data_IF_594313532030
#
_entry.id   IF_594313532030
#
_cell.length_a   1.000
_cell.length_b   1.000
_cell.length_c   1.000
_cell.angle_alpha   90.00
_cell.angle_beta   90.00
_cell.angle_gamma   90.00
#
_symmetry.space_group_name_H-M   'P 1'
#
loop_
_entity.id
_entity.type
_entity.pdbx_description
1 polymer ?
#
# COMPACT_ATOMS: atom_id res chain seq x y z
N UNK A 1 23.94 16.28 5.38
CA UNK A 1 22.40 15.71 5.67
C UNK A 1 22.29 14.60 5.15
N UNK A 2 23.48 13.67 5.09
CA UNK A 2 22.99 12.07 4.71
C UNK A 2 23.33 11.44 6.50
N UNK A 3 23.96 11.51 6.92
CA UNK A 3 24.10 11.07 8.00
C UNK A 3 22.81 11.04 9.30
N UNK A 4 22.13 11.76 9.54
CA UNK A 4 21.24 12.29 10.15
C UNK A 4 19.84 11.16 9.65
N UNK A 5 19.50 11.39 8.43
CA UNK A 5 18.44 10.56 7.53
C UNK A 5 18.44 8.84 8.37
N UNK A 6 20.40 8.37 8.03
CA UNK A 6 20.41 7.22 8.11
C UNK A 6 20.38 6.72 9.57
N UNK A 7 20.62 7.57 10.33
CA UNK A 7 19.96 7.71 12.09
C UNK A 7 18.69 7.26 12.23
N UNK A 8 17.96 8.53 11.71
CA UNK A 8 16.36 8.27 12.35
C UNK A 8 15.69 7.27 11.60
N UNK A 9 16.37 6.64 10.45
CA UNK A 9 15.79 5.19 9.80
C UNK A 9 15.59 4.25 10.66
N UNK A 10 17.00 3.97 11.18
CA UNK A 10 17.65 3.32 12.13
C UNK A 10 17.04 3.16 13.50
N UNK A 11 16.82 4.24 14.41
CA UNK A 11 16.01 4.22 15.33
C UNK A 11 14.57 4.34 15.65
N UNK A 12 13.97 4.12 14.02
CA UNK A 12 12.68 3.96 14.27
C UNK A 12 12.05 2.42 13.70
N UNK A 13 12.77 1.99 13.02
CA UNK A 13 13.16 0.40 13.04
C UNK A 13 13.43 -0.27 14.12
N UNK A 14 14.30 -0.20 14.80
CA UNK A 14 14.50 -0.25 16.83
C UNK A 14 13.37 -0.12 17.59
N UNK A 15 12.70 0.81 17.21
CA UNK A 15 11.50 1.11 17.99
C UNK A 15 10.05 0.00 17.51
N UNK A 16 10.30 -0.24 16.37
CA UNK A 16 9.20 -1.07 15.65
C UNK A 16 9.57 -2.92 16.35
N UNK A 17 11.02 -3.02 16.40
CA UNK A 17 11.55 -4.68 16.66
C UNK A 17 10.87 -4.40 18.51
N UNK A 18 11.36 -3.71 19.09
CA UNK A 18 10.92 -3.91 20.34
C UNK A 18 9.44 -3.73 20.80
N UNK A 19 8.70 -2.71 19.77
CA UNK A 19 7.37 -3.13 20.06
C UNK A 19 6.73 -4.15 20.01
N UNK A 20 6.96 -4.77 18.68
CA UNK A 20 6.94 -6.14 18.47
C UNK A 20 6.94 -7.53 19.53
N UNK A 21 8.14 -7.26 20.16
CA UNK A 21 8.43 -7.88 21.46
C UNK A 21 7.66 -7.90 22.72
N UNK A 22 7.48 -6.43 23.22
CA UNK A 22 6.71 -6.11 24.49
C UNK A 22 4.99 -6.19 24.11
N UNK A 23 4.74 -5.71 22.38
CA UNK A 23 3.37 -5.48 22.21
C UNK A 23 2.65 -6.35 21.06
N UNK A 24 3.37 -7.92 20.67
CA UNK A 24 3.38 -8.52 19.61
C UNK A 24 2.16 -8.46 18.99
N UNK A 25 1.81 -8.28 17.58
CA UNK A 25 0.44 -8.44 16.70
C UNK A 25 -0.37 -9.42 17.32
N UNK A 26 -1.42 -8.75 17.30
CA UNK A 26 -2.49 -10.28 17.56
C UNK A 26 -3.24 -10.41 16.38
N UNK A 27 -3.00 -9.97 15.20
CA UNK A 27 -3.24 -11.05 13.82
C UNK A 27 -2.54 -12.07 13.49
N UNK A 28 -3.28 -13.01 13.23
CA UNK A 28 -2.41 -14.67 13.04
C UNK A 28 -2.71 -14.52 11.61
N UNK A 29 -3.93 -14.51 10.69
CA UNK A 29 -4.26 -14.38 9.37
C UNK A 29 -3.88 -13.16 8.56
N UNK A 30 -3.58 -13.16 7.28
CA UNK A 30 -3.25 -12.29 6.67
C UNK A 30 -4.81 -12.01 6.29
N UNK A 31 -5.54 -12.49 6.36
CA UNK A 31 -7.65 -11.86 5.83
C UNK A 31 -7.70 -11.07 6.80
N UNK A 32 -7.35 -11.23 8.01
CA UNK A 32 -7.42 -10.44 9.23
C UNK A 32 -7.09 -9.16 9.21
N UNK A 33 -6.14 -9.11 8.43
CA UNK A 33 -5.25 -7.30 7.93
C UNK A 33 -6.51 -6.42 7.54
N UNK A 34 -6.82 -5.51 8.18
CA UNK A 34 -7.69 -4.19 7.35
C UNK A 34 -6.88 -3.73 6.50
N UNK A 35 -7.97 -3.57 5.25
CA UNK A 35 -7.58 -2.82 3.92
C UNK A 35 -8.00 -1.62 3.98
N UNK A 36 -7.37 -0.75 4.19
CA UNK A 36 -7.77 0.66 3.73
C UNK A 36 -7.70 1.60 2.41
N UNK A 37 -8.67 1.57 1.52
CA UNK A 37 -8.54 2.09 0.11
C UNK A 37 -9.11 3.48 0.36
N UNK A 38 -8.15 4.59 0.03
CA UNK A 38 -8.58 5.89 -0.05
C UNK A 38 -9.29 5.62 -1.74
N UNK A 39 -10.20 6.65 -1.69
CA UNK A 39 -10.89 6.91 -2.78
C UNK A 39 -11.32 8.14 -2.31
N UNK A 40 -11.50 8.63 -4.17
CA UNK A 40 -11.87 10.15 -4.84
C UNK A 40 -12.52 10.11 -5.52
N UNK A 41 -14.04 10.39 -5.73
CA UNK A 41 -14.39 10.43 -7.13
C UNK A 41 -14.54 9.06 -8.10
N UNK A 42 -13.70 8.09 -7.72
CA UNK A 42 -13.77 7.20 -8.35
C UNK A 42 -14.50 5.62 -8.13
N UNK A 43 -15.48 5.51 -9.25
CA UNK A 43 -16.53 4.18 -8.77
C UNK A 43 -16.17 2.83 -9.67
N UNK A 44 -15.43 3.28 -10.85
CA UNK A 44 -15.05 1.84 -11.78
C UNK A 44 -13.92 1.71 -11.12
N UNK A 45 -13.18 1.75 -10.86
CA UNK A 45 -11.62 1.14 -10.49
C UNK A 45 -11.90 1.01 -8.93
N UNK A 46 -13.04 1.53 -8.22
CA UNK A 46 -13.00 1.10 -6.83
C UNK A 46 -13.52 -0.56 -6.83
N UNK A 47 -14.95 -0.37 -7.41
CA UNK A 47 -15.53 -1.71 -7.43
C UNK A 47 -14.43 -2.81 -8.27
N UNK A 48 -14.12 -2.45 -9.10
CA UNK A 48 -12.78 -3.68 -9.35
C UNK A 48 -11.57 -4.08 -8.79
N UNK A 49 -11.26 -3.31 -7.68
CA UNK A 49 -10.12 -3.45 -6.72
C UNK A 49 -11.18 -4.13 -5.68
N UNK A 50 -11.97 -3.92 -5.01
CA UNK A 50 -13.07 -4.44 -4.22
C UNK A 50 -13.32 -5.63 -4.39
N UNK A 51 -13.71 -5.72 -5.77
CA UNK A 51 -14.52 -7.24 -6.60
C UNK A 51 -13.06 -8.19 -6.63
N UNK A 52 -11.93 -7.83 -7.26
CA UNK A 52 -10.27 -8.41 -7.05
C UNK A 52 -10.10 -8.80 -6.05
N UNK A 53 -10.07 -7.85 -4.78
CA UNK A 53 -9.55 -8.69 -3.48
C UNK A 53 -10.43 -9.32 -2.67
N UNK A 54 -11.86 -9.45 -3.30
CA UNK A 54 -12.80 -10.08 -2.46
C UNK A 54 -12.77 -11.60 -3.31
N UNK A 55 -12.81 -11.48 -4.38
CA UNK A 55 -12.29 -12.50 -5.34
C UNK A 55 -10.95 -13.68 -5.03
N UNK A 56 -9.80 -13.19 -4.27
CA UNK A 56 -8.73 -13.45 -3.64
C UNK A 56 -9.23 -13.79 -2.38
N UNK A 57 -10.29 -14.26 -1.64
CA UNK A 57 -10.60 -14.36 -0.34
C UNK A 57 -10.36 -13.18 0.64
N UNK A 58 -9.87 -11.98 0.52
CA UNK A 58 -9.83 -10.58 1.40
C UNK A 58 -11.37 -9.89 1.85
N UNK A 59 -11.73 -9.83 2.75
CA UNK A 59 -13.31 -9.00 2.57
C UNK A 59 -13.14 -8.06 3.93
N UNK A 60 -12.09 -8.01 4.70
CA UNK A 60 -11.59 -7.20 5.73
C UNK A 60 -11.38 -5.54 5.41
N UNK A 61 -12.34 -5.42 4.27
CA UNK A 61 -12.09 -4.13 3.13
C UNK A 61 -12.61 -2.59 4.26
N UNK A 62 -12.43 -1.45 3.78
CA UNK A 62 -12.77 -0.12 4.29
C UNK A 62 -12.71 0.50 3.35
N UNK A 63 -13.48 1.23 3.33
CA UNK A 63 -13.32 2.71 2.37
C UNK A 63 -12.89 3.82 2.84
N UNK A 64 -12.32 4.80 3.15
CA UNK A 64 -11.65 6.01 2.94
C UNK A 64 -12.28 6.83 2.00
N UNK A 65 -13.61 7.39 2.35
CA UNK A 65 -14.19 8.31 1.13
C UNK A 65 -13.20 10.21 1.81
N UNK A 66 -12.66 10.32 0.81
CA UNK A 66 -11.77 11.63 0.67
C UNK A 66 -12.26 12.77 0.20
N UNK A 67 -14.14 12.81 0.73
CA UNK A 67 -14.64 13.44 0.56
C UNK A 67 -15.01 14.23 -1.23
N UNK A 68 -15.65 13.20 -1.43
CA UNK A 68 -15.88 12.72 -2.89
C UNK A 68 -17.72 13.71 -3.14
N UNK A 69 -17.83 14.11 -4.26
CA UNK A 69 -18.93 14.60 -4.69
C UNK A 69 -19.60 14.17 -5.82
N UNK A 70 -19.10 12.51 -6.64
CA UNK A 70 -19.43 12.09 -7.65
C UNK A 70 -20.90 11.49 -7.25
N UNK A 71 -22.19 11.79 -8.00
CA UNK A 71 -23.12 10.95 -7.62
C UNK A 71 -23.57 9.62 -7.87
N UNK A 72 -22.93 9.06 -9.02
CA UNK A 72 -22.83 7.66 -8.83
C UNK A 72 -22.35 6.94 -7.46
N UNK A 73 -21.13 7.39 -7.04
CA UNK A 73 -20.16 6.98 -6.35
C UNK A 73 -20.90 7.30 -4.58
N UNK A 74 -21.68 7.92 -4.45
CA UNK A 74 -22.20 8.35 -3.17
C UNK A 74 -23.50 7.34 -3.22
N UNK A 75 -23.83 7.27 -4.14
CA UNK A 75 -25.42 5.95 -4.57
C UNK A 75 -24.74 4.67 -3.98
N UNK A 76 -24.02 4.28 -5.00
CA UNK A 76 -22.84 3.08 -4.65
C UNK A 76 -22.72 2.78 -3.03
N UNK A 77 -22.12 3.74 -2.24
CA UNK A 77 -21.96 3.85 -1.03
C UNK A 77 -23.34 3.68 -0.02
N UNK A 78 -24.56 3.58 -0.32
CA UNK A 78 -25.62 3.15 0.10
C UNK A 78 -25.55 1.76 0.52
N UNK A 79 -25.19 0.97 -1.05
CA UNK A 79 -25.54 -0.25 -1.34
C UNK A 79 -24.23 -1.45 -0.91
N UNK A 80 -23.04 -0.62 -1.02
CA UNK A 80 -21.60 -1.52 -1.29
C UNK A 80 -21.83 -2.17 0.93
N UNK A 81 -20.90 -3.92 0.28
CA UNK A 81 -21.29 -4.29 1.23
C UNK A 81 -19.82 -3.93 2.58
N UNK A 82 -19.66 -3.05 2.09
CA UNK A 82 -17.95 -2.41 3.16
C UNK A 82 -18.34 -1.24 3.54
N UNK A 83 -17.80 -1.71 4.88
CA UNK A 83 -17.98 0.35 5.37
C UNK A 83 -16.92 1.45 5.33
N UNK A 84 -18.10 2.42 4.88
CA UNK A 84 -17.67 3.51 4.07
C UNK A 84 -17.34 4.94 5.37
N UNK A 85 -16.12 5.54 5.53
CA UNK A 85 -15.60 6.24 6.32
C UNK A 85 -15.66 7.76 5.67
N UNK A 86 -16.54 8.53 5.56
CA UNK A 86 -16.93 9.39 4.96
C UNK A 86 -16.26 10.72 5.88
N UNK A 87 -14.68 11.78 4.77
CA UNK A 87 -14.42 12.85 5.13
C UNK A 87 -14.93 14.32 4.85
N UNK A 88 -14.43 15.39 5.56
CA UNK A 88 -15.37 16.28 5.49
C UNK A 88 -14.58 17.17 4.50
N UNK A 89 -13.12 16.74 4.23
CA UNK A 89 -12.17 17.54 3.33
C UNK A 89 -11.65 16.23 2.57
N UNK A 90 -10.87 17.01 1.12
CA UNK A 90 -10.33 15.58 0.59
C UNK A 90 -8.40 16.41 1.47
N UNK A 91 -8.09 15.18 2.04
CA UNK A 91 -6.38 15.28 2.61
C UNK A 91 -5.31 14.69 1.85
N UNK A 92 -5.98 14.45 0.43
CA UNK A 92 -5.17 13.33 -0.50
C UNK A 92 -4.62 12.21 -0.39
N UNK A 93 -3.57 11.69 -0.48
CA UNK A 93 -3.02 10.47 -0.53
C UNK A 93 -2.42 10.09 1.23
N UNK A 94 -2.47 11.32 2.19
CA UNK A 94 -2.04 11.13 3.58
C UNK A 94 -3.75 11.27 4.37
N UNK A 95 -4.61 10.57 3.58
CA UNK A 95 -6.19 10.80 4.02
C UNK A 95 -6.12 9.93 5.51
N UNK A 96 -5.20 8.86 6.01
CA UNK A 96 -5.61 7.56 6.95
C UNK A 96 -5.19 8.49 8.14
N UNK A 97 -3.73 9.18 7.78
CA UNK A 97 -2.74 9.38 8.76
C UNK A 97 -3.05 11.07 9.19
N UNK A 98 -3.91 11.78 8.46
CA UNK A 98 -4.03 13.04 8.61
C UNK A 98 -5.70 12.98 9.64
N UNK A 99 -6.31 11.87 9.44
CA UNK A 99 -7.28 11.49 10.48
C UNK A 99 -7.51 10.69 11.04
N UNK A 100 -8.32 10.92 12.49
CA UNK A 100 -8.95 10.13 13.33
C UNK A 100 -8.60 8.65 12.59
N UNK A 101 -8.61 8.11 12.38
CA UNK A 101 -8.58 6.97 11.80
C UNK A 101 -7.17 6.62 11.58
N UNK A 102 -6.44 6.87 11.49
CA UNK A 102 -5.00 6.73 12.05
C UNK A 102 -4.94 6.30 13.66
N UNK A 103 -5.92 6.41 14.40
CA UNK A 103 -5.59 5.29 15.66
C UNK A 103 -6.68 4.36 15.67
N UNK A 104 -7.76 3.97 14.84
CA UNK A 104 -8.21 2.94 14.59
C UNK A 104 -7.14 1.52 14.06
N UNK A 105 -6.38 2.28 13.29
CA UNK A 105 -6.00 1.34 12.03
C UNK A 105 -4.22 1.55 12.60
N UNK A 106 -3.54 2.11 12.16
CA UNK A 106 -2.70 2.24 12.65
C UNK A 106 -1.55 1.57 13.56
N UNK A 107 -2.26 0.88 14.62
CA UNK A 107 -1.43 0.52 15.49
C UNK A 107 -1.10 -0.66 15.43
N UNK A 108 -1.75 -1.60 14.83
CA UNK A 108 -1.22 -2.83 14.20
C UNK A 108 -0.68 -2.86 12.28
N UNK A 109 -0.52 -4.20 11.81
CA UNK A 109 -0.72 -4.65 10.82
C UNK A 109 -2.02 -3.72 9.97
N UNK A 110 -1.66 -3.20 8.56
CA UNK A 110 -2.54 -2.44 7.64
C UNK A 110 -2.11 -2.62 6.45
N UNK A 111 -3.35 -2.36 5.58
CA UNK A 111 -2.57 -2.37 4.05
C UNK A 111 -3.80 -1.11 3.94
N UNK A 112 -2.94 -0.36 3.40
CA UNK A 112 -3.35 1.18 2.72
C UNK A 112 -3.16 1.25 1.40
N UNK A 113 -4.27 1.54 0.52
CA UNK A 113 -4.08 2.02 -1.66
C UNK A 113 -5.10 2.89 -1.69
N UNK A 114 -5.02 3.32 -2.78
CA UNK A 114 -5.63 4.14 -3.57
C UNK A 114 -6.19 3.28 -4.69
N UNK A 115 -7.29 3.52 -4.56
CA UNK A 115 -8.69 2.93 -5.28
C UNK A 115 -8.70 2.21 -7.09
N UNK A 116 -7.66 3.37 -7.41
CA UNK A 116 -6.72 2.84 -8.52
C UNK A 116 -5.74 1.83 -9.06
N UNK A 117 -4.99 1.13 -7.58
CA UNK A 117 -4.60 0.54 -7.64
C UNK A 117 -4.57 -0.86 -7.97
N UNK A 118 -4.37 -1.54 -8.76
CA UNK A 118 -5.34 -2.72 -8.93
C UNK A 118 -4.14 -4.28 -9.13
N UNK A 119 -4.18 -4.69 -8.90
CA UNK A 119 -3.26 -6.64 -8.51
C UNK A 119 -3.60 -6.75 -10.04
N UNK A 120 -2.87 -6.92 -11.30
CA UNK A 120 -2.69 -7.48 -12.66
C UNK A 120 -3.16 -9.01 -12.12
N UNK A 121 -4.07 -9.70 -13.10
CA UNK A 121 -4.19 -10.54 -13.22
C UNK A 121 -3.22 -11.99 -13.00
N UNK A 122 -2.31 -11.99 -13.39
CA UNK A 122 -0.53 -12.72 -13.27
C UNK A 122 -0.22 -12.20 -11.66
N UNK A 123 -0.86 -11.39 -10.89
CA UNK A 123 -0.50 -11.62 -9.24
C UNK A 123 -1.32 -12.89 -8.72
N UNK A 124 -0.67 -14.12 -8.22
CA UNK A 124 -1.28 -14.59 -7.52
C UNK A 124 -2.62 -14.26 -5.90
N UNK A 125 -3.22 -15.12 -5.83
CA UNK A 125 -4.58 -14.60 -4.86
C UNK A 125 -3.90 -14.72 -3.90
N UNK A 126 -2.81 -14.98 -3.12
CA UNK A 126 -2.30 -15.25 -1.77
C UNK A 126 -1.48 -14.17 -1.60
N UNK A 127 -1.04 -13.13 -2.80
CA UNK A 127 -0.13 -11.77 -2.52
C UNK A 127 -0.10 -11.58 -0.80
N UNK A 128 -1.14 -11.33 -0.19
CA UNK A 128 -1.43 -10.60 1.13
C UNK A 128 -0.67 -11.37 2.15
N UNK A 129 -1.31 -12.96 1.69
CA UNK A 129 -0.31 -13.94 2.86
C UNK A 129 1.19 -13.83 2.80
N UNK A 130 1.41 -13.80 1.10
CA UNK A 130 3.17 -13.48 0.94
C UNK A 130 4.00 -12.40 1.39
N UNK A 131 3.02 -11.64 1.70
CA UNK A 131 3.86 -9.86 1.93
C UNK A 131 3.78 -9.75 3.45
N UNK A 132 2.72 -9.88 4.32
CA UNK A 132 2.40 -10.83 5.40
C UNK A 132 3.72 -11.58 6.11
N UNK A 133 3.86 -13.18 5.49
CA UNK A 133 4.87 -13.69 6.14
C UNK A 133 6.11 -13.16 5.51
N UNK A 134 6.30 -12.09 4.34
CA UNK A 134 8.03 -11.65 4.38
C UNK A 134 8.38 -10.58 5.16
N UNK A 135 6.77 -9.71 5.23
CA UNK A 135 7.06 -9.08 6.56
C UNK A 135 7.83 -9.49 8.06
N UNK A 136 7.11 -10.21 8.26
CA UNK A 136 7.03 -11.16 9.74
C UNK A 136 8.49 -11.88 9.73
N UNK A 137 9.66 -11.95 8.59
CA UNK A 137 10.79 -13.25 8.48
C UNK A 137 11.94 -11.47 8.37
N UNK A 138 11.14 -10.26 8.35
CA UNK A 138 12.30 -8.77 8.32
C UNK A 138 11.49 -7.73 9.44
N UNK A 139 11.65 -8.71 10.96
CA UNK A 139 10.97 -7.30 11.95
C UNK A 139 11.56 -6.05 11.63
N UNK A 140 12.71 -5.21 10.87
CA UNK A 140 13.24 -4.14 10.89
C UNK A 140 12.31 -3.69 9.46
N UNK A 141 12.18 -4.23 8.29
CA UNK A 141 11.20 -3.99 7.46
C UNK A 141 9.82 -3.07 7.99
N UNK A 142 9.60 -1.80 7.61
CA UNK A 142 8.75 -1.29 7.86
C UNK A 142 7.44 -1.14 7.17
N UNK A 143 7.49 -1.72 5.70
CA UNK A 143 6.33 -1.66 4.81
C UNK A 143 7.03 -2.93 3.52
N UNK A 144 6.09 -3.57 3.22
CA UNK A 144 6.11 -3.93 2.06
C UNK A 144 5.23 -3.65 1.40
N UNK A 145 5.67 -3.55 -0.14
CA UNK A 145 4.31 -3.17 -1.76
C UNK A 145 4.89 -4.07 -2.46
N UNK A 146 3.90 -3.79 -3.74
CA UNK A 146 4.20 -4.13 -5.07
C UNK A 146 4.84 -2.82 -5.97
N UNK A 147 5.82 -3.21 -6.71
CA UNK A 147 5.79 -2.15 -7.76
C UNK A 147 4.66 -1.90 -8.77
N UNK A 148 4.98 -0.73 -9.23
CA UNK A 148 4.06 -0.08 -10.40
C UNK A 148 4.46 -1.07 -11.47
N UNK A 149 4.05 -1.24 -12.42
CA UNK A 149 3.94 -1.62 -14.00
C UNK A 149 4.45 -0.25 -14.64
N UNK A 150 5.14 -0.25 -15.04
CA UNK A 150 5.77 0.98 -15.52
C UNK A 150 5.76 0.66 -17.50
N UNK A 151 5.88 -0.38 -17.82
CA UNK A 151 6.03 -1.00 -19.23
C UNK A 151 4.55 -0.44 -19.81
N UNK A 152 3.15 0.12 -19.61
CA UNK A 152 1.82 0.22 -19.97
C UNK A 152 1.84 1.37 -19.99
N UNK A 153 2.31 2.73 -19.50
CA UNK A 153 2.05 3.92 -19.10
C UNK A 153 2.44 5.04 -20.81
N UNK A 154 1.02 5.60 -20.77
CA UNK A 154 1.10 6.23 -22.57
C UNK A 154 1.25 7.05 -22.79
N UNK A 155 2.11 7.15 -23.94
CA UNK A 155 3.04 8.22 -24.42
C UNK A 155 2.12 9.52 -24.10
N UNK A 156 1.25 9.75 -24.24
CA UNK A 156 0.55 10.94 -23.65
C UNK A 156 0.82 11.42 -22.30
N UNK A 157 1.02 10.79 -21.27
CA UNK A 157 1.16 10.73 -19.96
C UNK A 157 1.92 11.85 -19.94
N UNK A 158 1.85 12.90 -18.94
CA UNK A 158 2.57 13.99 -19.14
C UNK A 158 3.85 13.85 -17.81
N UNK A 159 3.44 12.51 -16.68
CA UNK A 159 4.78 12.30 -16.11
C UNK A 159 5.29 11.48 -15.89
N UNK A 160 4.95 10.73 -17.03
CA UNK A 160 5.69 8.98 -17.34
C UNK A 160 6.84 9.22 -17.08
N UNK A 161 7.89 10.07 -17.26
CA UNK A 161 9.59 9.78 -17.42
C UNK A 161 9.79 9.61 -15.75
N UNK A 162 9.00 10.52 -15.02
CA UNK A 162 8.96 11.32 -13.59
C UNK A 162 8.44 9.49 -12.77
N UNK A 163 7.28 8.75 -13.47
CA UNK A 163 6.97 7.63 -12.86
C UNK A 163 8.06 6.02 -12.74
N UNK A 164 8.59 6.60 -14.29
CA UNK A 164 9.65 5.36 -14.83
C UNK A 164 10.91 5.63 -13.79
N UNK A 165 11.19 6.88 -13.68
CA UNK A 165 12.67 7.08 -12.84
C UNK A 165 12.46 7.18 -11.34
N UNK A 166 11.08 7.33 -10.67
CA UNK A 166 11.11 6.73 -9.19
C UNK A 166 10.77 5.12 -9.28
N UNK A 167 10.12 4.41 -9.87
CA UNK A 167 10.17 2.85 -9.79
C UNK A 167 11.20 2.45 -10.31
N UNK A 168 12.18 2.78 -11.17
CA UNK A 168 13.20 2.25 -10.97
C UNK A 168 14.13 2.49 -10.43
N UNK A 169 14.03 3.84 -9.37
CA UNK A 169 15.36 3.81 -8.34
C UNK A 169 14.70 2.90 -7.20
N UNK A 170 13.35 2.87 -7.01
CA UNK A 170 12.86 1.90 -6.17
C UNK A 170 13.24 0.71 -6.29
N UNK A 171 13.08 -0.22 -7.54
CA UNK A 171 13.45 -1.30 -7.86
C UNK A 171 15.03 -1.57 -7.56
N UNK A 172 15.73 -0.52 -7.91
CA UNK A 172 17.45 -0.62 -7.96
C UNK A 172 17.78 -0.34 -6.19
N UNK A 173 16.66 -0.02 -5.62
CA UNK A 173 17.42 0.27 -4.35
C UNK A 173 16.66 -1.26 -3.27
N UNK A 174 15.56 -1.57 -3.55
CA UNK A 174 15.13 -3.20 -3.11
C UNK A 174 16.38 -3.80 -3.73
N UNK A 175 16.31 -4.19 -5.01
CA UNK A 175 17.72 -5.47 -5.68
C UNK A 175 18.87 -5.08 -4.59
N UNK A 176 19.34 -3.80 -4.38
CA UNK A 176 20.57 -4.02 -3.66
C UNK A 176 20.49 -4.12 -2.22
N UNK A 177 19.24 -4.22 -1.41
CA UNK A 177 19.14 -4.64 -0.06
C UNK A 177 18.96 -6.34 0.22
N UNK A 178 17.99 -6.66 -1.15
CA UNK A 178 17.90 -7.74 -1.33
C UNK A 178 19.36 -8.71 -1.76
N UNK A 179 20.16 -8.03 -2.29
CA UNK A 179 21.33 -8.51 -2.69
C UNK A 179 22.51 -8.82 -1.47
N UNK A 180 22.59 -7.78 -0.28
CA UNK A 180 22.88 -7.23 0.80
C UNK A 180 22.72 -7.77 1.57
N UNK A 181 21.18 -9.23 1.51
CA UNK A 181 20.53 -9.70 2.32
C UNK A 181 20.47 -11.37 2.02
N UNK A 182 20.68 -11.68 0.54
CA UNK A 182 20.20 -12.57 -0.30
C UNK A 182 21.94 -13.69 0.28
N UNK A 183 23.08 -12.78 0.69
CA UNK A 183 24.34 -13.51 1.23
C UNK A 183 23.77 -14.21 2.50
N UNK A 184 22.76 -13.81 3.51
CA UNK A 184 22.21 -14.56 4.68
C UNK A 184 21.24 -15.44 4.63
N UNK A 185 19.98 -14.79 3.38
CA UNK A 185 18.63 -15.18 3.49
C UNK A 185 18.19 -16.04 2.36
N UNK A 186 18.55 -16.60 1.09
CA UNK A 186 17.96 -16.63 0.01
C UNK A 186 16.79 -16.29 -0.28
N UNK A 187 16.25 -15.30 -0.36
CA UNK A 187 15.54 -14.43 -0.83
C UNK A 187 15.14 -14.66 -2.30
N UNK A 188 13.97 -15.49 -2.96
CA UNK A 188 14.14 -15.25 -4.22
C UNK A 188 13.21 -14.22 -4.41
N UNK A 189 13.56 -13.10 -5.63
CA UNK A 189 12.65 -12.34 -5.97
C UNK A 189 11.15 -12.51 -6.42
N UNK A 190 10.28 -12.22 -6.12
CA UNK A 190 9.25 -11.98 -6.61
C UNK A 190 9.28 -11.97 -8.31
N UNK A 191 8.89 -13.15 -8.78
CA UNK A 191 8.41 -13.04 -10.13
C UNK A 191 8.46 -11.57 -11.09
N UNK A 192 8.47 -11.22 -11.79
CA UNK A 192 8.62 -9.99 -12.74
C UNK A 192 7.03 -10.10 -13.01
N UNK A 193 6.40 -10.93 -13.09
CA UNK A 193 4.55 -11.22 -13.55
C UNK A 193 4.06 -9.95 -11.67
N UNK A 194 4.58 -10.28 -10.51
CA UNK A 194 3.44 -9.84 -9.36
C UNK A 194 3.83 -8.24 -9.56
N UNK A 195 2.87 -7.46 -10.97
CA UNK A 195 2.91 -6.04 -10.82
C UNK A 195 1.87 -5.71 -10.52
N UNK A 196 1.53 -3.90 -10.49
CA UNK A 196 0.11 -3.75 -10.21
C UNK A 196 0.35 -2.72 -11.28
N UNK A 197 -1.36 -2.88 -12.07
CA UNK A 197 -1.80 -1.51 -13.05
C UNK A 197 -2.22 -0.46 -12.37
N UNK A 198 -1.91 0.34 -13.20
CA UNK A 198 -2.43 1.97 -12.83
C UNK A 198 -2.93 2.49 -14.03
N UNK A 199 -4.30 2.73 -14.11
CA UNK A 199 -4.81 3.22 -15.32
C UNK A 199 -4.95 5.12 -15.05
N UNK A 200 -4.53 5.19 -16.42
CA UNK A 200 -3.68 6.55 -15.89
C UNK A 200 -5.01 8.07 -15.57
N UNK A 201 -4.35 8.61 -14.73
CA UNK A 201 -5.20 9.88 -14.24
C UNK A 201 -4.22 10.43 -13.93
N UNK A 202 -4.69 11.85 -13.94
CA UNK A 202 -3.69 13.15 -13.57
C UNK A 202 -3.81 13.56 -12.27
N UNK A 203 -2.75 13.42 -11.93
CA UNK A 203 -2.32 14.66 -10.73
C UNK A 203 -0.77 13.85 -10.43
N UNK A 204 -0.21 15.05 -9.23
CA UNK A 204 1.20 15.36 -9.73
C UNK A 204 1.64 14.19 -8.02
N UNK A 205 2.68 13.82 -7.92
CA UNK A 205 3.26 13.30 -6.99
C UNK A 205 3.96 13.78 -5.95
N UNK A 206 3.47 13.44 -4.64
CA UNK A 206 4.22 14.31 -3.58
C UNK A 206 5.36 13.74 -2.85
N UNK A 207 6.50 14.15 -2.35
CA UNK A 207 7.75 13.16 -1.74
C UNK A 207 7.17 12.73 -0.27
N UNK A 208 8.16 11.87 -0.12
CA UNK A 208 8.24 10.36 0.97
C UNK A 208 7.58 10.97 1.95
N UNK A 209 7.02 9.66 2.29
CA UNK A 209 6.16 10.10 4.55
C UNK A 209 6.96 9.09 4.88
N UNK A 210 7.30 9.33 6.09
CA UNK A 210 7.76 8.76 7.06
C UNK A 210 6.34 7.56 8.19
N UNK A 211 6.21 6.86 7.80
CA UNK A 211 4.63 5.81 8.58
C UNK A 211 5.42 5.33 9.43
N UNK A 212 4.06 5.58 10.71
CA UNK A 212 4.55 4.90 12.26
C UNK A 212 4.43 3.55 12.32
N UNK A 213 3.63 2.67 11.75
CA UNK A 213 3.53 1.17 11.48
C UNK A 213 4.09 0.75 10.53
N UNK A 214 4.10 -0.33 11.04
CA UNK A 214 4.36 -1.77 9.84
C UNK A 214 2.71 -1.57 8.81
N UNK A 215 3.20 -1.38 7.47
CA UNK A 215 2.21 -1.39 6.24
C UNK A 215 2.47 -2.02 5.65
N UNK A 216 1.30 -2.34 4.84
CA UNK A 216 1.15 -3.04 3.59
C UNK A 216 0.93 -2.14 2.69
N UNK A 217 2.00 -1.52 2.05
CA UNK A 217 1.63 -0.38 0.73
C UNK A 217 0.99 -1.30 -0.50
N UNK A 218 -0.03 -1.28 -1.06
CA UNK A 218 -0.05 -1.06 -2.48
C UNK A 218 -0.05 0.09 -2.66
N UNK A 219 1.20 0.57 -3.69
CA UNK A 219 1.65 2.18 -3.76
C UNK A 219 1.33 1.80 -5.17
#
# INVERSE_FOLDING_TARGET
>A
MSIFKTLTCNIGSYYYFLREIISPSLIRDAKEIPIIINNFNRLTTLRLLTETLTACGYTNIYILDNASTYPPLLEYYKTCPFTVFHLNQNLGFKALWKSPLKKRFCNDYYIYTDSDVIPSDYCPKDFIDYFFKELKKHPFARKIGFSLRIDNIPDSYIHKEEVINLETILSQTCRRRSVQSTNRYNLRPLSPSCRIEQKPFSRSLPNSISLPSRTFALV
#
